data_IF_464392878760
#
_entry.id   IF_464392878760
#
_cell.length_a   1.000
_cell.length_b   1.000
_cell.length_c   1.000
_cell.angle_alpha   90.00
_cell.angle_beta   90.00
_cell.angle_gamma   90.00
#
_symmetry.space_group_name_H-M   'P 1'
#
loop_
_entity.id
_entity.type
_entity.pdbx_description
1 polymer ?
#
# COMPACT_ATOMS: atom_id res chain seq x y z
N UNK A 1 -12.06 35.03 -6.85
CA UNK A 1 -10.51 34.91 -6.79
C UNK A 1 -11.04 33.27 -5.82
N UNK A 2 -10.15 32.72 -6.64
CA UNK A 2 -9.90 31.19 -5.86
C UNK A 2 -9.01 31.03 -5.33
N UNK A 3 -8.92 31.07 -3.99
CA UNK A 3 -7.82 30.98 -3.06
C UNK A 3 -7.11 29.53 -3.71
N UNK A 4 -6.02 29.27 -4.18
CA UNK A 4 -5.44 28.43 -4.85
C UNK A 4 -4.97 27.31 -3.34
N UNK A 5 -4.46 27.99 -2.19
CA UNK A 5 -4.61 26.88 -1.29
C UNK A 5 -5.89 27.09 -0.36
N UNK A 6 -5.34 26.23 0.69
CA UNK A 6 -6.24 26.56 1.81
C UNK A 6 -4.87 25.56 3.06
N UNK A 7 -5.84 26.21 4.15
CA UNK A 7 -5.02 25.86 5.53
C UNK A 7 -6.43 25.61 6.33
N UNK A 8 -5.76 24.69 6.92
CA UNK A 8 -7.07 24.23 8.28
C UNK A 8 -6.16 23.86 9.75
N UNK A 9 -6.99 24.10 10.42
CA UNK A 9 -6.79 24.08 11.82
C UNK A 9 -7.94 23.17 12.48
N UNK A 10 -7.32 21.81 13.16
CA UNK A 10 -7.58 20.74 13.29
C UNK A 10 -7.31 20.65 14.72
N UNK A 11 -8.43 19.95 15.90
CA UNK A 11 -8.29 20.47 17.03
C UNK A 11 -8.86 18.44 17.52
N UNK A 12 -7.57 17.75 18.00
CA UNK A 12 -7.98 16.10 18.48
C UNK A 12 -8.00 16.47 19.56
N UNK A 13 -9.20 15.02 19.76
CA UNK A 13 -9.46 15.13 21.23
C UNK A 13 -9.37 13.51 21.72
N UNK A 14 -8.43 12.94 22.24
CA UNK A 14 -8.07 11.86 22.62
C UNK A 14 -8.21 10.99 24.15
N UNK A 15 -9.53 10.90 24.67
CA UNK A 15 -9.94 10.53 25.59
C UNK A 15 -9.56 9.54 26.75
N UNK A 16 -8.77 8.66 25.40
CA UNK A 16 -8.57 7.47 25.53
C UNK A 16 -6.85 6.82 25.90
N UNK A 17 -5.95 8.36 25.53
CA UNK A 17 -4.63 8.44 25.29
C UNK A 17 -3.91 8.61 26.39
N UNK A 18 -4.04 8.00 27.70
CA UNK A 18 -3.43 8.46 29.39
C UNK A 18 -1.58 8.43 28.77
N UNK A 19 -1.31 8.31 27.74
CA UNK A 19 -0.03 8.83 27.48
C UNK A 19 0.94 9.57 26.34
N UNK A 20 -0.71 10.15 26.34
CA UNK A 20 -0.27 11.10 24.95
C UNK A 20 -0.07 12.67 25.42
N UNK A 21 1.42 12.98 25.92
CA UNK A 21 1.58 14.07 26.88
C UNK A 21 2.40 14.15 25.82
N UNK A 22 2.58 15.75 25.70
CA UNK A 22 3.08 16.53 24.87
C UNK A 22 3.49 18.12 25.32
N UNK A 23 4.55 18.97 24.58
CA UNK A 23 4.85 20.49 25.07
C UNK A 23 4.78 21.15 23.63
N UNK A 24 4.93 22.38 23.80
CA UNK A 24 4.83 23.15 22.88
C UNK A 24 6.30 23.01 21.74
N UNK A 25 6.01 22.68 20.47
CA UNK A 25 7.17 22.43 19.74
C UNK A 25 7.39 20.40 19.53
N UNK A 26 6.32 19.62 19.86
CA UNK A 26 6.33 18.56 19.76
C UNK A 26 5.83 17.91 18.35
N UNK A 27 5.78 16.97 18.08
CA UNK A 27 5.65 17.05 16.38
C UNK A 27 4.50 15.32 16.67
N UNK A 28 3.51 15.16 16.05
CA UNK A 28 2.40 14.10 16.22
C UNK A 28 2.23 13.28 15.06
N UNK A 29 2.41 11.95 15.40
CA UNK A 29 2.50 11.40 13.75
C UNK A 29 1.05 10.77 13.66
N UNK A 30 0.47 11.03 12.25
CA UNK A 30 -0.57 10.96 11.60
C UNK A 30 -0.86 9.74 10.77
N UNK A 31 -1.53 8.40 11.04
CA UNK A 31 -1.86 7.95 10.02
C UNK A 31 -2.73 7.57 9.04
N UNK A 32 -2.86 8.49 7.92
CA UNK A 32 -4.06 8.53 7.09
C UNK A 32 -4.28 7.61 6.59
N UNK A 33 -5.95 7.07 5.62
CA UNK A 33 -6.09 6.34 5.08
C UNK A 33 -5.55 7.01 3.68
N UNK A 34 -5.70 6.61 2.55
CA UNK A 34 -6.03 6.25 1.25
C UNK A 34 -7.13 6.69 1.09
N UNK A 35 -7.97 7.81 0.13
CA UNK A 35 -8.83 7.52 -0.62
C UNK A 35 -9.37 6.33 -1.16
N UNK A 36 -10.67 6.15 -0.48
CA UNK A 36 -11.74 5.15 -0.95
C UNK A 36 -11.77 4.67 -2.86
N UNK A 37 -12.11 5.92 -3.24
CA UNK A 37 -12.12 5.81 -4.89
C UNK A 37 -10.87 5.04 -5.45
N UNK A 38 -9.30 5.56 -5.20
CA UNK A 38 -8.32 4.67 -5.16
C UNK A 38 -7.84 3.69 -4.95
N UNK A 39 -8.92 3.03 -3.97
CA UNK A 39 -8.66 1.74 -3.42
C UNK A 39 -9.52 1.02 -4.28
N UNK A 40 -10.93 1.19 -4.20
CA UNK A 40 -11.74 0.72 -5.22
C UNK A 40 -11.30 0.45 -6.45
N UNK A 41 -10.78 1.55 -7.08
CA UNK A 41 -10.16 1.30 -8.61
C UNK A 41 -9.29 0.63 -8.52
N UNK A 42 -7.99 0.61 -7.95
CA UNK A 42 -6.78 -0.77 -7.49
C UNK A 42 -7.67 -2.56 -7.36
N UNK A 43 -8.89 -2.66 -6.49
CA UNK A 43 -9.06 -3.68 -6.05
C UNK A 43 -10.18 -4.56 -7.10
N UNK A 44 -11.01 -3.60 -8.00
CA UNK A 44 -11.28 -3.78 -8.90
C UNK A 44 -10.46 -4.39 -10.29
N UNK A 45 -9.25 -3.99 -10.42
CA UNK A 45 -7.68 -4.28 -11.40
C UNK A 45 -7.49 -5.82 -10.64
N UNK A 46 -7.79 -6.04 -9.79
CA UNK A 46 -6.83 -6.88 -9.52
C UNK A 46 -7.61 -8.27 -9.79
N UNK A 47 -6.45 -9.25 -10.60
CA UNK A 47 -7.35 -10.74 -11.30
C UNK A 47 -6.77 -11.67 -9.64
N UNK A 48 -7.88 -11.48 -8.32
CA UNK A 48 -8.29 -11.98 -7.46
C UNK A 48 -9.46 -12.65 -7.53
N UNK A 49 -8.83 -14.66 -6.74
CA UNK A 49 -10.83 -15.28 -6.41
C UNK A 49 -11.02 -14.88 -5.14
N UNK A 50 -10.40 -13.91 -4.24
CA UNK A 50 -10.57 -13.95 -3.05
C UNK A 50 -10.70 -12.53 -3.02
N UNK A 51 -12.24 -12.46 -2.21
CA UNK A 51 -13.33 -11.17 -1.50
C UNK A 51 -12.49 -9.89 -1.09
N UNK A 52 -12.58 -8.82 -1.44
CA UNK A 52 -11.74 -7.91 -0.88
C UNK A 52 -11.63 -7.61 0.30
N UNK A 53 -12.76 -8.02 0.77
CA UNK A 53 -12.85 -7.87 2.45
C UNK A 53 -12.74 -9.50 3.47
N UNK A 54 -12.44 -10.02 2.80
CA UNK A 54 -11.76 -11.58 3.25
C UNK A 54 -10.06 -11.38 3.94
N UNK A 55 -10.49 -11.76 5.32
CA UNK A 55 -8.63 -11.57 5.67
C UNK A 55 -8.45 -12.88 5.34
N UNK A 56 -7.24 -12.44 5.06
CA UNK A 56 -5.98 -13.82 4.70
C UNK A 56 -4.41 -12.96 5.31
N UNK A 57 -3.72 -13.93 5.26
CA UNK A 57 -2.89 -14.40 5.96
C UNK A 57 -1.67 -14.16 4.87
N UNK A 58 -0.55 -13.32 4.77
CA UNK A 58 0.59 -12.93 3.76
C UNK A 58 2.04 -14.52 4.27
N UNK A 59 1.81 -15.04 3.15
CA UNK A 59 3.01 -15.94 3.67
C UNK A 59 4.17 -15.68 2.58
N UNK A 60 5.57 -15.63 2.98
CA UNK A 60 6.83 -15.92 1.85
C UNK A 60 7.09 -17.52 1.19
N UNK A 61 7.37 -17.30 0.58
CA UNK A 61 8.15 -18.74 -0.30
C UNK A 61 9.61 -18.77 -0.02
N UNK A 62 10.60 -19.53 0.79
CA UNK A 62 12.10 -19.31 0.18
C UNK A 62 12.48 -20.65 -0.21
N UNK A 63 12.72 -20.77 -1.60
CA UNK A 63 13.55 -22.10 -2.23
C UNK A 63 15.47 -21.62 -2.36
N UNK A 64 16.14 -22.65 -1.07
CA UNK A 64 17.46 -22.11 -1.69
C UNK A 64 18.22 -23.31 -2.65
N UNK A 65 18.74 -23.01 -3.18
CA UNK A 65 19.34 -23.80 -4.51
C UNK A 65 19.45 -25.11 -3.29
N UNK A 66 19.25 -26.46 -3.56
CA UNK A 66 19.36 -27.88 -3.22
C UNK A 66 18.17 -27.94 -1.88
N UNK A 67 17.39 -27.27 -0.97
CA UNK A 67 16.50 -27.13 -0.07
C UNK A 67 15.10 -27.53 -0.76
N UNK A 68 14.09 -28.48 0.31
CA UNK A 68 13.22 -28.20 -0.05
C UNK A 68 12.27 -26.57 0.58
N UNK A 69 10.93 -26.06 -0.39
CA UNK A 69 10.50 -25.03 -0.27
C UNK A 69 10.32 -24.94 1.48
N UNK A 70 10.35 -23.56 1.75
CA UNK A 70 9.86 -23.20 3.39
C UNK A 70 8.98 -22.16 3.02
N UNK A 71 7.57 -22.11 3.76
CA UNK A 71 6.52 -21.14 4.03
C UNK A 71 6.83 -19.96 4.79
N UNK A 72 6.60 -19.25 5.36
CA UNK A 72 6.70 -18.14 6.68
C UNK A 72 5.73 -17.30 6.55
N UNK A 73 5.34 -16.40 7.92
CA UNK A 73 4.35 -15.46 7.55
C UNK A 73 4.91 -13.93 7.10
N UNK A 74 4.79 -12.98 6.37
CA UNK A 74 5.35 -12.59 6.01
C UNK A 74 5.36 -11.06 7.23
N UNK A 75 6.81 -10.50 7.96
CA UNK A 75 6.79 -10.14 9.43
C UNK A 75 5.91 -8.78 9.38
N UNK A 76 6.29 -8.17 8.27
CA UNK A 76 5.16 -6.66 8.24
C UNK A 76 3.96 -6.02 8.22
N UNK A 77 3.10 -7.48 7.28
CA UNK A 77 1.71 -7.13 7.22
C UNK A 77 0.84 -8.21 8.30
N UNK A 78 0.60 -7.68 8.99
CA UNK A 78 -0.61 -8.33 9.80
C UNK A 78 -1.56 -8.94 8.56
N UNK A 79 -2.39 -9.93 9.35
CA UNK A 79 -4.07 -11.02 9.06
C UNK A 79 -4.65 -9.83 9.18
N UNK A 80 -5.22 -9.46 7.32
CA UNK A 80 -5.83 -8.13 7.61
C UNK A 80 -6.63 -8.63 5.91
N UNK A 81 -7.80 -7.69 5.03
CA UNK A 81 -8.12 -8.03 3.67
C UNK A 81 -7.52 -7.43 3.27
N UNK A 82 -7.54 -7.60 1.45
CA UNK A 82 -6.55 -6.46 1.08
C UNK A 82 -7.54 -5.07 0.85
N UNK A 83 -8.96 -4.59 1.01
CA UNK A 83 -9.19 -3.32 1.54
C UNK A 83 -8.33 -2.62 2.78
N UNK A 84 -8.25 -3.58 3.94
CA UNK A 84 -7.55 -2.95 4.85
C UNK A 84 -5.95 -2.56 4.73
N UNK A 85 -5.50 -3.61 3.53
CA UNK A 85 -4.05 -3.22 3.03
C UNK A 85 -3.56 -2.26 2.62
N UNK A 86 -4.63 -1.83 1.46
CA UNK A 86 -4.62 -0.65 0.34
C UNK A 86 -5.30 0.79 1.35
N UNK A 87 -6.18 0.24 1.97
CA UNK A 87 -6.44 1.69 3.01
C UNK A 87 -5.50 2.09 3.70
N UNK A 88 -4.93 1.69 4.32
CA UNK A 88 -4.23 1.80 5.45
C UNK A 88 -2.80 1.59 5.80
N UNK A 89 -2.02 0.43 5.17
CA UNK A 89 -0.74 0.04 5.21
C UNK A 89 0.27 0.24 4.18
N UNK A 90 -0.55 0.10 2.88
CA UNK A 90 0.07 0.43 1.85
C UNK A 90 0.19 1.45 1.09
N UNK A 91 1.30 2.15 0.49
CA UNK A 91 1.30 3.69 -0.07
C UNK A 91 0.92 2.91 -1.74
N UNK A 92 -0.03 3.85 -2.27
CA UNK A 92 -0.70 3.52 -3.49
C UNK A 92 -0.31 4.15 -4.28
N UNK A 93 -0.02 5.89 -3.88
CA UNK A 93 0.35 6.55 -4.38
C UNK A 93 1.85 7.47 -4.73
N UNK A 94 2.62 7.33 -4.06
CA UNK A 94 4.15 7.28 -4.49
C UNK A 94 4.23 6.01 -6.09
N UNK A 95 5.26 7.48 -6.90
CA UNK A 95 5.19 7.15 -7.99
C UNK A 95 6.23 5.26 -8.44
N UNK A 96 5.41 4.31 -9.27
CA UNK A 96 6.38 3.57 -8.80
C UNK A 96 7.67 3.32 -9.37
N UNK A 97 8.83 2.88 -8.56
CA UNK A 97 10.10 2.58 -8.88
C UNK A 97 10.56 2.04 -10.51
N UNK A 98 11.61 1.83 -10.78
CA UNK A 98 11.90 1.26 -11.65
C UNK A 98 11.89 -0.32 -11.76
N UNK A 99 12.25 -1.10 -10.67
CA UNK A 99 12.19 -2.17 -10.34
C UNK A 99 10.86 -2.86 -10.22
N UNK A 100 9.58 -1.96 -9.87
CA UNK A 100 8.33 -2.51 -9.62
C UNK A 100 8.05 -1.98 -11.62
N UNK A 101 8.20 -1.46 -12.23
CA UNK A 101 7.98 -1.39 -13.61
C UNK A 101 8.45 -2.54 -14.37
N UNK A 102 9.51 -3.27 -14.12
CA UNK A 102 10.01 -4.40 -14.82
C UNK A 102 8.80 -5.34 -14.27
N UNK A 103 8.65 -5.48 -12.98
CA UNK A 103 8.03 -6.82 -12.75
C UNK A 103 6.09 -6.39 -13.15
N UNK A 104 5.67 -5.35 -13.62
CA UNK A 104 4.81 -5.06 -14.30
C UNK A 104 5.14 -5.31 -15.83
N UNK A 105 5.96 -5.02 -16.34
CA UNK A 105 6.43 -5.31 -17.57
C UNK A 105 6.23 -6.84 -17.83
N UNK A 106 7.08 -7.51 -16.85
CA UNK A 106 6.34 -9.05 -16.90
C UNK A 106 5.28 -9.56 -16.85
N UNK A 107 4.31 -8.56 -16.55
CA UNK A 107 3.22 -9.73 -16.11
C UNK A 107 1.69 -8.56 -17.49
N UNK A 108 2.53 -7.75 -18.56
CA UNK A 108 2.09 -6.69 -19.50
C UNK A 108 1.59 -8.18 -21.02
N UNK A 109 -0.15 -8.46 -20.92
CA UNK A 109 -0.14 -9.36 -21.75
C UNK A 109 0.24 -8.16 -23.46
N UNK A 110 0.39 -7.22 -23.34
CA UNK A 110 0.48 -6.54 -24.62
C UNK A 110 1.82 -6.18 -25.00
N UNK A 111 2.23 -6.29 -26.03
CA UNK A 111 3.57 -6.16 -26.67
C UNK A 111 3.97 -4.47 -26.43
N UNK A 112 3.30 -3.81 -27.03
CA UNK A 112 2.88 -1.98 -26.84
C UNK A 112 3.15 -1.82 -25.33
N UNK A 113 2.61 -1.96 -24.53
CA UNK A 113 2.53 -2.10 -22.97
C UNK A 113 4.01 -2.42 -22.18
N UNK A 114 4.28 -3.66 -22.30
CA UNK A 114 5.28 -3.91 -22.21
C UNK A 114 6.89 -3.01 -22.25
N UNK A 115 6.60 -2.80 -24.18
CA UNK A 115 7.74 -2.51 -24.41
C UNK A 115 7.78 -0.95 -23.59
N UNK A 116 6.68 -0.42 -23.50
CA UNK A 116 6.55 0.86 -22.77
C UNK A 116 7.25 1.03 -21.38
N UNK A 117 6.39 0.03 -20.96
CA UNK A 117 7.32 -0.19 -19.14
C UNK A 117 8.77 -0.54 -19.26
N UNK A 118 9.16 -1.53 -19.98
CA UNK A 118 10.46 -1.72 -19.78
C UNK A 118 11.29 -0.83 -20.33
N UNK A 119 10.46 0.72 -20.92
CA UNK A 119 11.54 1.91 -21.55
C UNK A 119 11.77 2.89 -20.16
N UNK A 120 10.66 2.81 -19.55
CA UNK A 120 10.74 3.85 -18.25
C UNK A 120 11.43 3.06 -16.89
N UNK A 121 12.06 1.66 -17.10
CA UNK A 121 11.87 0.58 -16.34
C UNK A 121 13.65 1.11 -16.08
N UNK A 122 14.38 2.07 -17.02
CA UNK A 122 15.86 2.01 -17.43
C UNK A 122 16.31 3.47 -16.79
#
# INVERSE_FOLDING_TARGET
>A
MFFSQQTILVKMHMPNATDLKYAPGDHVGIFPANSPDIVDAILVRLDTTIGPDQVIRTDISTQLEGTNETWRSHEKLPNCSLRTAFSFLLDVTTTPSQEILQVLASQASSDMDKHRLQLLAT
#
